data_IF_913476729719
#
_entry.id   IF_913476729719
#
_cell.length_a   1.000
_cell.length_b   1.000
_cell.length_c   1.000
_cell.angle_alpha   90.00
_cell.angle_beta   90.00
_cell.angle_gamma   90.00
#
_symmetry.space_group_name_H-M   'P 1'
#
loop_
_entity.id
_entity.type
_entity.pdbx_description
1 polymer ?
#
# COMPACT_ATOMS: atom_id res chain seq x y z
N UNK A 1 -1.72 -32.32 19.52
CA UNK A 1 -1.52 -31.88 20.82
C UNK A 1 -0.91 -30.04 20.77
N UNK A 2 -1.10 -29.21 20.00
CA UNK A 2 -0.03 -27.88 19.82
C UNK A 2 -1.12 -26.98 19.52
N UNK A 3 -1.38 -26.31 20.90
CA UNK A 3 -2.01 -24.78 20.71
C UNK A 3 -0.52 -23.94 21.21
N UNK A 4 -0.60 -23.10 20.34
CA UNK A 4 -0.02 -21.63 20.52
C UNK A 4 -0.54 -20.74 20.06
N UNK A 5 -1.74 -20.23 20.24
CA UNK A 5 -1.87 -18.65 20.31
C UNK A 5 -0.84 -17.99 21.25
N UNK A 6 0.03 -17.12 21.02
CA UNK A 6 0.07 -15.75 21.73
C UNK A 6 -0.15 -14.53 20.46
N UNK A 7 -0.82 -13.64 21.13
CA UNK A 7 -1.05 -12.27 21.39
C UNK A 7 0.12 -11.97 22.12
N UNK A 8 0.39 -10.55 21.33
CA UNK A 8 0.89 -10.00 22.27
C UNK A 8 2.47 -10.25 23.51
N UNK A 9 3.45 -10.14 23.03
CA UNK A 9 4.23 -9.54 24.67
C UNK A 9 4.62 -8.34 23.90
N UNK A 10 3.94 -7.30 24.82
CA UNK A 10 4.26 -5.82 25.44
C UNK A 10 5.23 -5.38 24.60
N UNK A 11 5.67 -4.85 23.25
CA UNK A 11 6.51 -3.80 23.03
C UNK A 11 5.87 -2.68 23.06
N UNK A 12 6.06 -1.45 23.25
CA UNK A 12 4.59 -0.17 23.36
C UNK A 12 3.96 0.48 22.19
N UNK A 13 4.58 -0.68 20.65
CA UNK A 13 4.44 0.01 19.58
C UNK A 13 4.48 -1.13 18.41
N UNK A 14 3.61 -2.21 18.85
CA UNK A 14 3.63 -3.28 18.08
C UNK A 14 2.94 -4.04 18.63
N UNK A 15 1.71 -4.16 19.78
CA UNK A 15 0.81 -5.25 19.63
C UNK A 15 -0.51 -5.55 19.67
N UNK A 16 -0.77 -4.44 18.19
CA UNK A 16 -1.97 -4.32 17.46
C UNK A 16 -1.54 -4.48 16.13
N UNK A 17 -0.85 -5.23 15.57
CA UNK A 17 -0.40 -5.50 14.11
C UNK A 17 0.07 -7.30 13.93
N UNK A 18 -0.48 -7.69 13.29
CA UNK A 18 0.44 -8.59 12.47
C UNK A 18 1.57 -8.96 11.47
N UNK A 19 2.45 -9.39 11.10
CA UNK A 19 3.29 -9.22 10.49
C UNK A 19 3.14 -10.67 9.97
N UNK A 20 3.03 -11.08 8.96
CA UNK A 20 2.83 -12.51 7.97
C UNK A 20 3.84 -12.32 6.99
N UNK A 21 4.36 -14.02 6.53
CA UNK A 21 4.92 -14.37 5.36
C UNK A 21 4.55 -15.28 4.66
N UNK A 22 4.14 -15.71 3.64
CA UNK A 22 3.27 -16.93 2.79
C UNK A 22 4.92 -17.62 2.43
N UNK A 23 5.24 -18.60 2.34
CA UNK A 23 6.25 -19.18 2.44
C UNK A 23 6.44 -20.63 1.25
N UNK A 24 5.03 -20.58 0.69
CA UNK A 24 5.21 -22.37 0.30
C UNK A 24 6.00 -21.63 -1.29
N UNK A 25 6.39 -22.80 -1.54
CA UNK A 25 7.98 -22.89 -2.87
C UNK A 25 7.02 -22.51 -4.23
N UNK A 26 5.76 -22.33 -4.43
CA UNK A 26 4.93 -22.12 -5.66
C UNK A 26 4.94 -20.69 -5.56
N UNK A 27 5.08 -20.09 -4.86
CA UNK A 27 4.90 -18.42 -4.55
C UNK A 27 6.35 -17.43 -4.86
N UNK A 28 6.99 -17.94 -5.84
CA UNK A 28 8.19 -17.06 -6.24
C UNK A 28 8.31 -16.30 -7.16
N UNK A 29 7.26 -14.71 -7.29
CA UNK A 29 7.05 -14.04 -8.44
C UNK A 29 8.37 -13.87 -9.19
N UNK A 30 8.74 -14.66 -9.82
CA UNK A 30 9.87 -14.92 -10.86
C UNK A 30 8.66 -14.16 -12.15
N UNK A 31 9.59 -14.09 -13.45
CA UNK A 31 8.63 -13.45 -14.97
C UNK A 31 8.22 -14.79 -15.60
N UNK A 32 8.49 -15.88 -15.13
CA UNK A 32 8.51 -17.15 -15.66
C UNK A 32 6.79 -17.62 -15.12
N UNK A 33 6.33 -17.31 -14.25
CA UNK A 33 5.66 -17.34 -12.86
C UNK A 33 4.42 -16.17 -13.52
N UNK A 34 4.87 -15.04 -13.76
CA UNK A 34 3.49 -14.33 -13.83
C UNK A 34 2.88 -14.47 -14.89
N UNK A 35 3.69 -15.05 -15.75
CA UNK A 35 2.99 -15.63 -17.22
C UNK A 35 2.08 -16.63 -17.10
N UNK A 36 1.84 -17.22 -16.11
CA UNK A 36 1.51 -18.55 -15.89
C UNK A 36 -0.14 -18.68 -15.17
N UNK A 37 -1.09 -19.26 -16.16
CA UNK A 37 -2.50 -18.45 -15.49
C UNK A 37 -2.70 -19.33 -14.40
N UNK A 38 -2.01 -20.81 -13.81
CA UNK A 38 -2.62 -21.53 -12.24
C UNK A 38 -2.03 -20.49 -11.31
N UNK A 39 -0.44 -19.92 -11.83
CA UNK A 39 0.18 -19.01 -9.95
C UNK A 39 -0.93 -18.02 -10.27
N UNK A 40 -1.48 -17.17 -11.07
CA UNK A 40 -2.20 -15.71 -11.32
C UNK A 40 -3.84 -16.09 -10.58
N UNK A 41 -4.02 -17.26 -11.14
CA UNK A 41 -5.14 -18.05 -10.25
C UNK A 41 -5.64 -18.42 -9.07
N UNK A 42 -4.14 -18.81 -8.58
CA UNK A 42 -3.41 -19.68 -7.51
C UNK A 42 -3.71 -18.09 -6.04
N UNK A 43 -2.60 -17.18 -7.23
CA UNK A 43 -2.82 -15.38 -6.05
C UNK A 43 -3.57 -15.36 -6.17
N UNK A 44 -5.27 -15.02 -7.26
CA UNK A 44 -6.26 -14.47 -6.83
C UNK A 44 -7.17 -14.71 -5.42
N UNK A 45 -7.01 -16.72 -5.47
CA UNK A 45 -7.88 -17.10 -4.54
C UNK A 45 -6.97 -17.36 -3.20
N UNK A 46 -5.46 -16.91 -2.97
CA UNK A 46 -4.77 -16.60 -1.76
C UNK A 46 -5.37 -15.43 -1.65
N UNK A 47 -4.85 -14.39 -1.91
CA UNK A 47 -5.64 -12.93 -1.86
C UNK A 47 -7.34 -12.28 -1.59
N UNK A 48 -8.11 -13.61 -2.31
CA UNK A 48 -9.41 -13.73 -2.00
C UNK A 48 -9.50 -13.88 -0.17
N UNK A 49 -9.05 -15.06 -0.05
CA UNK A 49 -9.15 -15.46 1.54
C UNK A 49 -8.53 -14.33 2.25
N UNK A 50 -7.63 -14.03 1.84
CA UNK A 50 -6.91 -12.89 2.95
C UNK A 50 -8.14 -11.84 3.33
N UNK A 51 -8.09 -11.13 1.97
CA UNK A 51 -8.66 -10.02 2.22
C UNK A 51 -10.52 -10.15 2.92
N UNK A 52 -11.06 -11.40 2.48
CA UNK A 52 -12.30 -11.55 3.10
C UNK A 52 -11.94 -11.65 4.61
N UNK A 53 -10.90 -11.63 5.06
CA UNK A 53 -10.49 -11.84 6.78
C UNK A 53 -10.35 -10.65 7.40
N UNK A 54 -10.03 -9.12 6.61
CA UNK A 54 -9.36 -7.95 7.04
C UNK A 54 -10.92 -6.90 6.39
N UNK A 55 -10.69 -6.16 8.01
CA UNK A 55 -12.00 -4.95 7.37
C UNK A 55 -11.55 -3.85 6.98
N UNK A 56 -12.54 -2.91 6.29
CA UNK A 56 -11.85 -1.80 5.62
C UNK A 56 -11.13 -1.70 4.34
N UNK A 57 -9.87 -1.22 4.06
CA UNK A 57 -9.33 -0.87 3.17
C UNK A 57 -8.17 -1.75 2.77
N UNK A 58 -7.94 -2.40 1.61
CA UNK A 58 -6.40 -3.04 1.72
C UNK A 58 -5.47 -2.66 0.82
N UNK A 59 -4.48 -2.65 0.53
CA UNK A 59 -3.63 -2.44 -0.72
C UNK A 59 -2.81 -3.44 -0.84
N UNK A 60 -2.30 -4.02 -2.24
CA UNK A 60 -2.10 -4.85 -2.88
C UNK A 60 -0.86 -4.47 -4.09
N UNK A 61 0.26 -4.46 -3.40
CA UNK A 61 1.18 -4.37 -3.93
C UNK A 61 1.91 -4.90 -5.18
N UNK A 62 2.03 -4.95 -6.13
CA UNK A 62 2.89 -5.50 -7.34
C UNK A 62 3.87 -4.96 -8.16
N UNK A 63 4.87 -5.76 -8.22
CA UNK A 63 6.01 -5.14 -8.81
C UNK A 63 6.18 -4.49 -9.95
N UNK A 64 5.43 -4.15 -11.19
CA UNK A 64 5.02 -3.87 -11.99
C UNK A 64 3.41 -3.00 -12.20
N UNK A 65 3.40 -2.15 -13.39
CA UNK A 65 1.86 -2.29 -13.88
C UNK A 65 1.59 -3.03 -14.89
N UNK A 66 2.49 -4.07 -15.45
CA UNK A 66 2.70 -5.83 -16.28
C UNK A 66 2.34 -6.39 -15.45
N UNK A 67 2.33 -6.47 -14.03
CA UNK A 67 1.93 -7.46 -13.43
C UNK A 67 0.26 -7.02 -12.58
N UNK A 68 0.09 -5.73 -12.65
CA UNK A 68 -1.13 -5.25 -12.29
C UNK A 68 -2.29 -5.95 -13.44
N UNK A 69 -1.99 -5.38 -14.48
CA UNK A 69 -2.63 -5.73 -16.18
C UNK A 69 -2.91 -7.36 -16.15
N UNK A 70 -1.54 -8.03 -15.96
CA UNK A 70 -2.03 -9.44 -15.48
C UNK A 70 -3.10 -10.50 -14.77
N UNK A 71 -2.58 -10.00 -13.74
CA UNK A 71 -3.55 -10.38 -12.19
C UNK A 71 -5.27 -9.69 -12.83
N UNK A 72 -5.34 -8.70 -13.22
CA UNK A 72 -6.36 -7.95 -13.66
C UNK A 72 -7.69 -9.01 -14.66
N UNK A 73 -6.35 -8.89 -15.76
CA UNK A 73 -6.85 -10.05 -16.84
C UNK A 73 -7.32 -11.32 -16.43
N UNK A 74 -6.84 -12.16 -15.53
CA UNK A 74 -6.63 -13.19 -15.66
C UNK A 74 -7.65 -13.06 -14.19
N UNK A 75 -8.19 -12.36 -13.40
CA UNK A 75 -9.13 -12.29 -12.30
C UNK A 75 -10.20 -11.82 -12.90
N UNK A 76 -10.38 -10.86 -13.66
CA UNK A 76 -11.59 -10.51 -14.38
C UNK A 76 -12.29 -11.73 -15.02
N UNK A 77 -11.47 -13.06 -15.43
CA UNK A 77 -11.93 -14.12 -16.69
C UNK A 77 -13.20 -14.42 -15.89
N UNK A 78 -13.99 -15.07 -16.42
CA UNK A 78 -15.21 -15.84 -16.21
C UNK A 78 -14.73 -17.21 -16.33
N UNK A 79 -14.96 -18.68 -16.12
CA UNK A 79 -14.62 -19.78 -16.41
C UNK A 79 -16.25 -20.45 -16.57
N UNK A 80 -16.36 -21.15 -16.99
CA UNK A 80 -17.44 -21.58 -17.43
C UNK A 80 -18.69 -21.87 -16.54
N UNK A 81 -17.53 -22.47 -15.70
CA UNK A 81 -18.34 -22.84 -13.88
C UNK A 81 -18.75 -21.95 -12.99
N UNK A 82 -18.38 -20.63 -13.16
CA UNK A 82 -18.87 -20.04 -12.32
C UNK A 82 -18.30 -18.44 -11.95
N UNK A 83 -18.76 -17.48 -11.20
CA UNK A 83 -18.13 -16.38 -10.92
C UNK A 83 -16.68 -15.90 -11.45
N UNK A 84 -16.61 -14.67 -12.03
CA UNK A 84 -14.97 -14.41 -11.82
C UNK A 84 -14.50 -14.09 -10.56
N UNK A 85 -13.23 -14.32 -10.14
CA UNK A 85 -12.29 -14.02 -8.92
C UNK A 85 -12.49 -12.30 -8.45
N UNK A 86 -12.82 -11.66 -9.57
CA UNK A 86 -12.57 -9.96 -9.71
C UNK A 86 -14.37 -10.08 -8.95
N UNK A 87 -15.15 -10.49 -9.26
CA UNK A 87 -16.81 -10.26 -8.70
C UNK A 87 -16.39 -11.05 -7.44
N UNK A 88 -15.62 -12.03 -7.15
CA UNK A 88 -15.88 -12.56 -5.86
C UNK A 88 -14.88 -11.58 -4.86
N UNK A 89 -13.77 -10.66 -5.56
CA UNK A 89 -13.59 -9.94 -4.65
C UNK A 89 -14.17 -8.36 -4.40
N UNK A 90 -14.88 -8.50 -5.05
CA UNK A 90 -15.46 -7.20 -4.85
C UNK A 90 -17.29 -7.33 -3.87
N UNK A 91 -17.63 -8.66 -3.95
CA UNK A 91 -18.66 -8.71 -3.30
C UNK A 91 -17.88 -9.33 -1.75
N UNK A 92 -16.81 -9.18 -1.25
CA UNK A 92 -15.99 -9.66 -0.19
C UNK A 92 -14.94 -8.03 -0.07
N UNK A 93 -15.35 -7.32 -0.74
CA UNK A 93 -14.64 -5.79 -0.58
C UNK A 93 -15.53 -4.42 -0.67
N UNK A 94 -16.49 -4.69 -1.42
CA UNK A 94 -16.91 -3.85 -1.98
C UNK A 94 -17.26 -3.20 -3.77
N UNK A 95 -15.46 -2.85 -3.64
CA UNK A 95 -15.00 -2.42 -4.31
C UNK A 95 -13.96 -3.11 -4.80
N UNK A 96 -13.10 -3.19 -6.27
CA UNK A 96 -12.11 -3.62 -6.58
C UNK A 96 -11.68 -2.56 -7.76
N UNK A 97 -9.80 -1.81 -7.21
CA UNK A 97 -9.78 -0.69 -8.09
C UNK A 97 -8.36 -1.12 -8.51
N UNK A 98 -8.08 -0.64 -9.34
CA UNK A 98 -6.30 -0.87 -10.03
C UNK A 98 -5.43 0.36 -10.37
N UNK A 99 -4.71 0.73 -10.10
CA UNK A 99 -3.76 1.78 -9.99
C UNK A 99 -3.64 2.13 -11.69
N UNK A 100 -3.96 3.12 -12.63
CA UNK A 100 -3.90 3.53 -13.67
C UNK A 100 -2.81 3.88 -14.35
N UNK A 101 -2.36 3.53 -15.54
CA UNK A 101 -1.04 4.13 -16.23
C UNK A 101 -0.96 5.53 -16.76
N UNK A 102 -2.23 6.04 -16.89
CA UNK A 102 -2.76 6.79 -17.77
C UNK A 102 -2.73 8.20 -16.51
N UNK A 103 -3.50 8.99 -17.08
CA UNK A 103 -3.18 10.95 -16.51
C UNK A 103 -3.77 10.95 -15.02
N UNK A 104 -3.28 12.18 -14.62
CA UNK A 104 -3.29 12.29 -12.90
C UNK A 104 -4.73 12.42 -12.35
N UNK A 105 -6.30 12.64 -13.50
CA UNK A 105 -7.93 12.81 -13.45
C UNK A 105 -7.77 11.09 -12.71
N UNK A 106 -7.45 10.31 -14.01
CA UNK A 106 -7.88 8.82 -13.96
C UNK A 106 -7.95 8.32 -12.22
N UNK A 107 -6.36 8.61 -11.72
CA UNK A 107 -5.54 8.29 -10.60
C UNK A 107 -6.73 8.60 -9.43
N UNK A 108 -7.06 10.13 -9.29
CA UNK A 108 -8.10 10.93 -8.66
C UNK A 108 -8.88 10.40 -8.30
N UNK A 109 -9.82 9.74 -9.79
CA UNK A 109 -11.16 9.23 -9.72
C UNK A 109 -11.09 7.37 -8.67
N UNK A 110 -10.17 7.07 -8.84
CA UNK A 110 -9.16 5.52 -8.61
C UNK A 110 -9.37 5.94 -7.11
N UNK A 111 -8.96 6.72 -6.29
CA UNK A 111 -9.01 7.01 -5.24
C UNK A 111 -10.14 7.41 -4.25
N UNK A 112 -10.64 8.13 -5.15
CA UNK A 112 -11.97 8.85 -4.82
C UNK A 112 -12.86 7.59 -4.21
N UNK A 113 -12.96 6.59 -5.68
CA UNK A 113 -13.89 5.12 -5.56
C UNK A 113 -13.78 4.40 -4.35
N UNK A 114 -11.99 4.24 -4.35
CA UNK A 114 -11.92 3.07 -2.85
C UNK A 114 -12.22 4.06 -1.61
N UNK A 115 -11.91 5.37 -1.34
CA UNK A 115 -12.34 6.22 -0.18
C UNK A 115 -13.24 6.14 -0.23
N UNK A 116 -14.47 6.29 -0.96
CA UNK A 116 -15.71 6.50 -0.48
C UNK A 116 -16.36 4.89 -0.32
N UNK A 117 -15.81 3.73 -0.59
CA UNK A 117 -16.03 2.57 -0.74
C UNK A 117 -16.06 2.22 0.78
N UNK A 118 -14.91 2.68 1.39
CA UNK A 118 -14.49 1.97 2.79
C UNK A 118 -15.12 3.12 3.69
N UNK A 119 -15.30 4.54 3.76
CA UNK A 119 -16.39 5.47 4.20
C UNK A 119 -17.41 4.90 4.23
N UNK A 120 -18.18 4.03 3.12
CA UNK A 120 -19.42 3.63 3.65
C UNK A 120 -19.36 2.42 4.06
N UNK A 121 -18.05 1.83 4.44
CA UNK A 121 -18.48 1.01 5.74
C UNK A 121 -18.31 -0.54 4.73
N UNK A 122 -18.30 -0.20 3.58
CA UNK A 122 -18.01 -1.90 2.25
C UNK A 122 -16.82 -2.25 2.38
N UNK A 123 -15.44 -1.60 2.66
CA UNK A 123 -14.12 -2.05 2.88
C UNK A 123 -13.65 -1.46 0.83
N UNK A 124 -12.59 -1.99 0.35
CA UNK A 124 -12.11 -1.92 -0.50
C UNK A 124 -10.77 -2.33 -1.14
N UNK A 125 -10.27 -2.62 -1.83
CA UNK A 125 -9.21 -3.19 -2.16
C UNK A 125 -8.50 -2.65 -3.90
N UNK A 126 -7.25 -2.24 -3.41
CA UNK A 126 -6.80 -1.53 -4.82
C UNK A 126 -5.22 -2.11 -4.91
N UNK A 127 -4.93 -2.53 -6.03
CA UNK A 127 -4.15 -3.33 -6.74
C UNK A 127 -2.88 -2.23 -7.48
N UNK A 128 -2.18 -1.82 -6.42
CA UNK A 128 -1.28 -0.69 -6.78
C UNK A 128 0.12 -0.96 -7.23
N UNK A 129 1.48 -0.34 -7.45
CA UNK A 129 2.91 -0.49 -8.14
C UNK A 129 3.40 -0.18 -6.76
N UNK A 130 4.25 -0.44 -6.54
CA UNK A 130 5.19 -0.41 -5.27
C UNK A 130 6.11 1.14 -5.00
N UNK A 131 6.06 1.59 -6.51
CA UNK A 131 6.79 2.76 -6.59
C UNK A 131 6.15 3.45 -7.92
N UNK A 132 4.57 3.30 -7.83
CA UNK A 132 3.33 3.89 -8.25
C UNK A 132 3.01 5.26 -7.39
N UNK A 133 2.06 6.25 -8.18
CA UNK A 133 1.97 7.31 -7.67
C UNK A 133 0.76 6.87 -6.52
N UNK A 134 0.06 5.72 -6.14
CA UNK A 134 -0.57 5.58 -4.97
C UNK A 134 0.32 5.21 -4.00
N UNK A 135 1.59 4.84 -4.59
CA UNK A 135 2.39 4.59 -3.13
C UNK A 135 2.96 5.58 -2.93
N UNK A 136 3.46 6.60 -3.60
CA UNK A 136 3.79 8.09 -3.22
C UNK A 136 3.08 9.17 -2.73
N UNK A 137 2.12 9.31 -3.00
CA UNK A 137 1.60 10.26 -2.93
C UNK A 137 0.36 10.57 -1.86
N UNK A 138 -0.41 9.78 -1.42
CA UNK A 138 -1.55 9.08 -0.43
C UNK A 138 -1.39 8.76 1.04
N UNK A 139 -1.97 9.11 1.92
CA UNK A 139 -1.48 9.29 3.13
C UNK A 139 -3.40 8.82 3.46
N UNK A 140 -2.86 7.15 3.58
CA UNK A 140 -4.29 6.31 3.81
C UNK A 140 -4.55 6.13 4.95
N UNK A 141 -5.27 6.75 5.75
CA UNK A 141 -6.05 6.68 7.32
C UNK A 141 -6.78 5.52 7.61
N UNK A 142 -6.23 5.52 8.97
CA UNK A 142 -7.11 4.16 9.81
C UNK A 142 -7.93 3.27 9.09
N UNK A 143 -9.29 2.97 8.96
CA UNK A 143 -9.79 1.74 7.81
C UNK A 143 -9.56 1.70 6.55
N UNK A 144 -8.95 3.30 5.76
CA UNK A 144 -8.38 3.24 4.43
C UNK A 144 -7.02 2.48 4.19
N UNK A 145 -6.48 1.47 5.40
CA UNK A 145 -5.76 0.80 5.34
C UNK A 145 -5.25 -0.14 6.25
N UNK A 146 -6.19 -0.90 6.73
CA UNK A 146 -5.88 -1.94 7.58
C UNK A 146 -4.83 -3.30 7.29
N UNK A 147 -4.61 -3.23 6.15
CA UNK A 147 -3.60 -4.18 5.43
C UNK A 147 -3.07 -3.68 4.32
N UNK A 148 -1.47 -4.03 4.33
CA UNK A 148 -0.45 -4.08 3.39
C UNK A 148 -0.98 -5.08 3.05
N UNK A 149 -0.72 -5.82 1.41
CA UNK A 149 0.02 -6.99 0.85
C UNK A 149 1.05 -6.68 -0.11
N UNK A 150 2.28 -6.76 0.43
CA UNK A 150 3.62 -6.99 -1.04
C UNK A 150 3.50 -7.96 -1.11
N UNK A 151 3.33 -8.20 -2.58
CA UNK A 151 3.05 -9.72 -3.37
C UNK A 151 4.19 -9.29 -4.43
N UNK A 152 5.18 -10.43 -4.63
CA UNK A 152 6.68 -10.38 -5.15
C UNK A 152 7.46 -9.33 -5.10
N UNK A 153 8.66 -9.36 -5.66
CA UNK A 153 9.83 -8.43 -5.19
C UNK A 153 10.02 -7.35 -6.01
N UNK A 154 9.82 -6.22 -6.10
CA UNK A 154 9.66 -4.86 -6.61
C UNK A 154 11.19 -4.72 -7.38
N UNK A 155 12.19 -5.91 -7.55
CA UNK A 155 13.67 -5.33 -8.65
C UNK A 155 13.18 -4.48 -9.69
N UNK A 156 14.08 -3.53 -9.99
CA UNK A 156 14.52 -3.09 -10.91
C UNK A 156 14.82 -4.02 -12.29
N UNK A 157 14.21 -3.94 -13.40
CA UNK A 157 14.74 -4.45 -14.76
C UNK A 157 16.26 -4.75 -15.01
N UNK A 158 16.47 -6.03 -14.34
CA UNK A 158 18.09 -6.42 -14.59
C UNK A 158 18.82 -5.76 -16.03
N UNK A 159 18.19 -5.67 -16.76
CA UNK A 159 18.76 -5.34 -18.02
C UNK A 159 18.70 -3.95 -18.90
N UNK A 160 17.98 -2.63 -17.86
CA UNK A 160 17.68 -1.80 -18.18
C UNK A 160 19.49 -0.98 -17.88
N UNK A 161 19.45 -0.37 -19.14
CA UNK A 161 20.93 0.30 -19.19
C UNK A 161 20.75 1.31 -18.14
N UNK A 162 20.24 1.85 -17.52
CA UNK A 162 20.94 2.62 -16.03
C UNK A 162 21.36 1.76 -15.07
N UNK A 163 20.51 0.87 -14.80
CA UNK A 163 20.72 -0.46 -13.94
C UNK A 163 22.08 -0.84 -13.93
N UNK A 164 22.28 -1.13 -15.38
CA UNK A 164 23.68 -1.77 -15.58
C UNK A 164 24.78 -1.57 -15.42
N UNK A 165 24.56 0.06 -16.09
CA UNK A 165 25.85 1.18 -15.67
C UNK A 165 25.81 1.78 -14.98
N UNK A 166 24.93 1.76 -13.74
CA UNK A 166 24.73 1.49 -12.19
C UNK A 166 25.86 1.01 -11.42
N UNK A 167 25.65 -0.08 -11.76
CA UNK A 167 26.15 -1.72 -11.33
C UNK A 167 27.71 -1.78 -11.24
N UNK A 168 28.02 -1.74 -12.87
CA UNK A 168 29.39 -1.24 -12.88
C UNK A 168 30.22 -0.45 -12.69
N UNK A 169 29.14 0.84 -12.33
CA UNK A 169 30.16 1.52 -11.49
C UNK A 169 30.22 1.67 -10.00
N UNK A 170 29.47 0.60 -9.38
CA UNK A 170 29.64 0.56 -7.99
C UNK A 170 30.81 -0.03 -8.01
N UNK A 171 30.79 -1.33 -9.19
CA UNK A 171 31.39 -2.41 -8.83
C UNK A 171 33.38 -2.06 -9.38
N UNK A 172 33.28 -0.87 -10.09
CA UNK A 172 34.85 -0.48 -10.49
C UNK A 172 35.35 1.09 -9.45
N UNK A 173 34.73 0.94 -8.47
CA UNK A 173 35.17 1.82 -7.93
C UNK A 173 35.91 1.10 -6.36
N UNK A 174 37.43 1.90 -5.63
CA UNK A 174 37.51 0.86 -4.73
C UNK A 174 37.03 1.38 -3.70
N UNK A 175 36.76 -0.60 -3.36
CA UNK A 175 35.95 -0.61 -1.97
C UNK A 175 36.42 0.34 -0.33
N UNK A 176 35.62 0.71 0.26
CA UNK A 176 35.77 1.75 1.22
C UNK A 176 34.50 1.32 2.20
N UNK A 177 35.02 1.54 3.35
CA UNK A 177 33.69 1.09 4.40
C UNK A 177 32.47 1.77 3.98
N UNK A 178 31.46 1.26 4.32
CA UNK A 178 30.32 1.98 3.67
C UNK A 178 30.09 1.76 2.40
N UNK A 179 30.54 1.42 1.23
CA UNK A 179 30.42 1.20 -0.39
C UNK A 179 29.89 0.46 -0.53
N UNK A 180 28.74 -0.19 -1.14
CA UNK A 180 27.93 -1.02 -1.62
C UNK A 180 28.63 -1.29 -3.29
N UNK A 181 28.26 -2.56 -3.36
CA UNK A 181 28.68 -3.63 -4.30
C UNK A 181 27.35 -3.07 -5.84
N UNK A 182 27.39 -3.41 -6.89
CA UNK A 182 26.18 -3.50 -8.23
C UNK A 182 25.23 -4.12 -7.14
N UNK A 183 25.33 -5.68 -6.87
CA UNK A 183 24.49 -6.46 -6.57
C UNK A 183 23.99 -5.74 -5.26
N UNK A 184 24.73 -5.71 -4.49
CA UNK A 184 24.21 -4.82 -3.08
C UNK A 184 23.24 -3.52 -3.51
N UNK A 185 23.65 -2.93 -4.22
CA UNK A 185 22.55 -1.69 -4.56
C UNK A 185 21.32 -1.78 -4.97
N UNK A 186 21.70 -3.13 -6.31
CA UNK A 186 20.83 -3.22 -7.11
C UNK A 186 19.19 -3.98 -6.11
N UNK A 187 19.93 -5.23 -4.91
CA UNK A 187 18.96 -5.43 -3.75
C UNK A 187 18.16 -4.86 -2.84
N UNK A 188 19.07 -3.41 -3.03
CA UNK A 188 18.66 -2.56 -1.62
C UNK A 188 17.81 -2.11 -2.63
N UNK A 189 17.57 -1.17 -3.69
CA UNK A 189 16.40 -0.74 -4.78
C UNK A 189 15.02 -1.57 -4.30
N UNK A 190 15.19 -2.84 -4.24
CA UNK A 190 13.98 -3.26 -4.11
C UNK A 190 13.49 -3.11 -2.85
N UNK A 191 14.11 -3.33 -1.76
CA UNK A 191 14.22 -2.98 -0.42
C UNK A 191 13.43 -2.06 0.12
N UNK A 192 14.37 -1.05 -0.65
CA UNK A 192 13.36 0.51 -0.34
C UNK A 192 11.71 0.62 -0.87
N UNK A 193 11.49 0.22 -1.99
CA UNK A 193 10.53 0.42 -2.28
C UNK A 193 9.22 -0.64 -1.63
N UNK A 194 9.83 -1.46 -1.06
CA UNK A 194 9.00 -2.50 -0.01
C UNK A 194 8.90 -1.78 1.69
N UNK A 195 9.77 -1.49 1.95
CA UNK A 195 9.61 -0.54 3.27
C UNK A 195 8.82 0.92 3.07
N UNK A 196 8.47 1.29 1.44
CA UNK A 196 7.71 2.72 1.56
C UNK A 196 6.06 2.35 1.85
N UNK A 197 5.95 1.06 0.77
CA UNK A 197 5.00 0.20 1.11
C UNK A 197 4.01 -0.22 2.44
N UNK A 198 5.25 -0.83 3.38
CA UNK A 198 5.11 -1.03 4.22
C UNK A 198 4.87 -0.12 5.48
N UNK A 199 4.97 0.95 4.99
CA UNK A 199 5.39 2.14 5.79
C UNK A 199 3.76 2.49 5.57
N UNK A 200 2.68 2.27 5.27
CA UNK A 200 1.98 3.00 4.51
C UNK A 200 0.38 2.53 5.64
N UNK A 201 1.12 1.39 6.21
CA UNK A 201 0.02 0.51 6.93
C UNK A 201 0.64 1.63 8.78
N UNK A 202 1.75 1.18 8.70
CA UNK A 202 2.18 1.86 10.02
C UNK A 202 2.01 3.23 10.58
N UNK A 203 1.17 4.24 10.95
CA UNK A 203 0.75 5.80 10.79
C UNK A 203 1.00 5.82 12.25
N UNK A 204 0.43 5.43 13.68
CA UNK A 204 0.48 5.91 14.83
C UNK A 204 0.26 4.78 16.09
N UNK A 205 0.79 4.96 17.10
CA UNK A 205 0.52 4.19 18.19
C UNK A 205 -0.53 3.31 18.58
N UNK A 206 -1.83 4.21 18.62
CA UNK A 206 -2.98 3.69 18.54
C UNK A 206 -3.95 2.66 17.22
N UNK A 207 -3.11 2.47 16.19
CA UNK A 207 -3.68 1.89 15.29
C UNK A 207 -3.30 0.75 14.84
N UNK A 208 -3.98 -0.10 14.20
CA UNK A 208 -3.91 -1.59 14.15
C UNK A 208 -4.03 -2.08 12.43
N UNK A 209 -3.42 -3.06 12.43
CA UNK A 209 -3.29 -3.56 10.95
C UNK A 209 -2.89 -5.00 10.60
N UNK A 210 -2.39 -5.21 9.31
CA UNK A 210 -2.12 -6.35 9.16
C UNK A 210 -0.74 -6.00 8.11
N UNK A 211 0.65 -6.65 7.76
CA UNK A 211 1.45 -6.10 6.88
C UNK A 211 1.94 -8.09 6.70
N UNK A 212 1.38 -7.99 5.48
CA UNK A 212 1.61 -9.58 4.54
C UNK A 212 2.63 -9.25 3.30
N UNK A 213 3.51 -10.20 3.14
CA UNK A 213 4.65 -10.53 2.68
C UNK A 213 4.44 -11.67 1.56
N UNK A 214 4.03 -11.68 0.49
CA UNK A 214 3.25 -12.91 -0.51
C UNK A 214 4.88 -13.22 -1.16
N UNK A 215 5.61 -13.63 -1.14
CA UNK A 215 6.79 -14.46 -1.97
C UNK A 215 7.63 -15.19 -1.02
N UNK A 216 7.65 -16.78 -1.25
CA UNK A 216 8.35 -17.51 -0.64
C UNK A 216 10.27 -17.29 -0.20
N UNK A 217 10.80 -16.24 -0.90
CA UNK A 217 11.77 -15.69 -0.87
C UNK A 217 11.95 -14.95 0.37
N UNK A 218 11.11 -14.59 1.12
CA UNK A 218 11.21 -14.44 2.51
C UNK A 218 11.61 -15.26 3.56
N UNK A 219 10.94 -16.63 2.86
CA UNK A 219 10.71 -17.63 4.37
C UNK A 219 12.27 -17.73 5.19
N UNK A 220 12.33 -18.46 6.33
CA UNK A 220 13.45 -18.28 7.01
C UNK A 220 14.68 -19.52 5.91
N UNK A 221 14.25 -20.90 5.49
CA UNK A 221 14.57 -21.77 5.43
C UNK A 221 15.14 -21.30 3.74
N UNK A 222 14.44 -20.35 3.05
CA UNK A 222 15.04 -20.40 1.50
C UNK A 222 16.69 -19.98 1.36
N UNK A 223 17.31 -20.54 0.10
CA UNK A 223 18.59 -20.30 -0.06
C UNK A 223 19.08 -18.67 -0.15
N UNK A 224 18.45 -17.92 -0.69
CA UNK A 224 18.29 -16.32 -0.39
C UNK A 224 18.00 -15.56 0.93
N UNK A 225 17.25 -16.77 2.02
CA UNK A 225 16.25 -15.98 2.90
C UNK A 225 17.11 -15.28 3.72
N UNK A 226 18.39 -15.46 4.64
CA UNK A 226 19.02 -14.80 5.49
C UNK A 226 19.60 -13.97 5.34
N UNK A 227 19.54 -13.58 3.48
CA UNK A 227 19.80 -12.10 3.00
C UNK A 227 18.33 -11.08 3.02
N UNK A 228 17.65 -11.92 2.74
CA UNK A 228 16.16 -10.59 2.53
C UNK A 228 15.63 -9.93 3.64
N UNK A 229 15.78 -10.92 4.78
CA UNK A 229 15.19 -10.46 6.12
C UNK A 229 15.88 -9.35 6.27
N UNK A 230 17.02 -9.48 6.68
CA UNK A 230 18.10 -7.99 7.19
C UNK A 230 17.58 -6.57 6.53
N UNK A 231 16.99 -6.90 5.49
CA UNK A 231 16.93 -5.56 4.50
C UNK A 231 15.41 -5.07 4.87
N UNK A 232 14.26 -5.40 5.90
CA UNK A 232 13.45 -5.03 6.19
C UNK A 232 13.50 -3.85 7.23
N UNK A 233 12.99 -3.47 7.17
CA UNK A 233 12.39 -2.25 8.77
C UNK A 233 12.68 -3.08 10.04
N UNK A 234 13.40 -2.68 10.82
CA UNK A 234 13.80 -3.44 12.19
C UNK A 234 13.35 -3.74 12.95
N UNK A 235 11.61 -3.05 12.88
CA UNK A 235 10.24 -3.48 13.24
C UNK A 235 9.64 -4.33 13.04
N UNK A 236 9.70 -4.27 11.72
CA UNK A 236 9.25 -5.95 10.95
C UNK A 236 9.99 -6.84 11.34
N UNK A 237 11.05 -6.78 11.37
CA UNK A 237 11.88 -8.22 11.24
C UNK A 237 11.55 -9.32 12.62
N UNK A 238 11.29 -8.81 13.97
CA UNK A 238 11.45 -9.08 15.06
C UNK A 238 10.42 -10.07 15.34
N UNK A 239 9.01 -9.88 14.41
CA UNK A 239 7.55 -10.09 14.70
C UNK A 239 6.80 -11.15 13.36
N UNK A 240 7.69 -11.63 12.58
CA UNK A 240 6.96 -12.29 11.31
C UNK A 240 6.99 -13.64 11.59
N UNK A 241 5.85 -13.71 11.14
CA UNK A 241 4.86 -15.12 11.66
C UNK A 241 4.97 -15.59 10.30
N UNK A 242 6.11 -16.86 9.59
CA UNK A 242 5.80 -17.58 8.47
C UNK A 242 4.39 -18.28 8.80
N UNK A 243 3.36 -18.82 7.73
CA UNK A 243 2.51 -19.44 7.12
C UNK A 243 2.81 -19.86 6.05
N UNK A 244 2.39 -21.15 6.15
CA UNK A 244 2.35 -21.85 5.00
C UNK A 244 1.45 -22.52 3.97
N UNK A 245 0.77 -21.97 4.20
CA UNK A 245 -0.62 -21.77 3.56
C UNK A 245 -1.77 -20.40 3.44
N UNK A 246 -2.44 -20.05 2.97
CA UNK A 246 -3.34 -18.96 2.82
C UNK A 246 -4.43 -18.86 4.15
N UNK A 247 -4.71 -20.35 4.03
CA UNK A 247 -5.88 -20.55 4.77
C UNK A 247 -5.55 -20.02 6.41
N UNK A 248 -4.56 -20.62 6.77
CA UNK A 248 -4.01 -20.46 8.41
C UNK A 248 -3.90 -19.23 8.03
N UNK A 249 -3.12 -18.24 7.57
CA UNK A 249 -2.72 -16.82 7.92
C UNK A 249 -4.20 -16.28 7.60
N UNK A 250 -5.00 -16.40 7.03
CA UNK A 250 -6.48 -15.70 6.68
C UNK A 250 -7.37 -16.06 8.38
N UNK A 251 -7.25 -17.19 8.95
CA UNK A 251 -7.74 -17.66 10.32
C UNK A 251 -6.96 -17.14 11.25
N UNK A 252 -5.66 -16.82 11.37
CA UNK A 252 -4.48 -15.92 12.53
C UNK A 252 -5.43 -14.20 11.98
N UNK A 253 -5.65 -14.03 10.91
CA UNK A 253 -6.26 -12.55 10.35
C UNK A 253 -7.37 -11.74 11.17
N UNK A 254 -8.74 -12.76 10.97
CA UNK A 254 -9.63 -13.53 11.45
C UNK A 254 -9.31 -12.51 12.88
N UNK A 255 -9.10 -13.85 14.10
CA UNK A 255 -8.77 -14.20 15.23
C UNK A 255 -8.25 -12.18 15.65
N UNK A 256 -7.37 -11.99 14.96
CA UNK A 256 -6.46 -10.43 15.25
C UNK A 256 -7.56 -9.12 14.86
N UNK A 257 -8.18 -9.16 13.97
CA UNK A 257 -9.07 -8.20 13.75
C UNK A 257 -10.51 -8.46 14.61
N UNK A 258 -10.95 -9.01 14.85
CA UNK A 258 -12.17 -9.25 15.82
C UNK A 258 -11.56 -9.02 17.49
N UNK A 259 -10.25 -9.23 17.58
CA UNK A 259 -9.19 -9.19 19.01
C UNK A 259 -9.24 -7.42 18.69
N UNK A 260 -9.05 -6.86 17.69
CA UNK A 260 -8.27 -5.44 17.68
C UNK A 260 -9.81 -4.54 17.82
N UNK A 261 -10.67 -4.94 17.13
CA UNK A 261 -12.06 -3.92 17.12
C UNK A 261 -12.89 -4.33 18.55
N UNK A 262 -12.17 -4.96 19.11
CA UNK A 262 -12.98 -4.87 20.91
C UNK A 262 -12.12 -4.56 21.87
N UNK A 263 -11.06 -3.89 21.60
CA UNK A 263 -10.04 -3.09 22.25
C UNK A 263 -10.78 -1.25 22.21
N UNK A 264 -10.98 -1.20 23.22
CA UNK A 264 -11.36 -0.14 23.83
C UNK A 264 -10.60 1.33 23.31
N UNK A 265 -11.54 2.25 22.29
CA UNK A 265 -10.41 3.56 21.96
C UNK A 265 -9.77 3.91 23.40
N UNK A 266 -8.16 3.99 23.64
CA UNK A 266 -7.58 4.56 24.70
C UNK A 266 -7.72 6.27 24.58
N UNK A 267 -8.39 6.57 25.99
CA UNK A 267 -9.20 8.07 26.00
C UNK A 267 -8.15 9.32 25.19
N UNK A 268 -9.31 9.91 24.23
CA UNK A 268 -8.26 10.88 23.65
C UNK A 268 -7.64 11.59 25.01
N UNK A 269 -6.43 11.04 24.71
CA UNK A 269 -5.80 12.37 25.60
C UNK A 269 -5.69 13.66 24.60
N UNK A 270 -5.71 14.63 25.49
CA UNK A 270 -5.89 15.82 24.71
C UNK A 270 -4.89 16.52 23.65
N UNK A 271 -5.15 16.57 21.94
CA UNK A 271 -3.77 16.96 21.50
C UNK A 271 -2.71 17.42 21.82
N UNK A 272 -1.72 16.70 20.88
CA UNK A 272 -0.18 17.38 21.76
C UNK A 272 -0.05 18.87 21.03
N UNK A 273 -1.15 19.70 20.84
CA UNK A 273 -1.14 21.20 20.27
C UNK A 273 -0.89 22.03 21.21
N UNK A 274 -1.19 21.76 22.42
CA UNK A 274 -0.63 23.35 23.54
C UNK A 274 0.36 23.46 24.22
N UNK A 275 1.37 22.48 23.99
CA UNK A 275 2.80 23.08 24.32
C UNK A 275 3.67 23.10 22.82
N UNK A 276 4.26 24.31 23.12
CA UNK A 276 4.59 25.20 22.49
C UNK A 276 4.26 26.38 22.12
N UNK A 277 3.95 27.11 22.74
CA UNK A 277 4.16 28.72 22.75
C UNK A 277 4.81 29.61 23.93
N UNK A 278 5.95 29.55 23.48
CA UNK A 278 6.47 30.49 24.66
C UNK A 278 7.04 31.58 23.40
N UNK A 279 8.03 32.87 23.26
CA UNK A 279 8.24 33.62 22.74
C UNK A 279 9.51 33.85 22.63
N UNK A 280 10.62 33.39 22.04
CA UNK A 280 11.88 34.50 21.99
C UNK A 280 12.02 35.06 21.12
N UNK A 281 11.73 36.65 20.74
CA UNK A 281 12.36 37.75 20.06
C UNK A 281 13.56 37.28 19.97
N UNK A 282 13.98 37.21 18.74
CA UNK A 282 15.36 37.77 17.92
C UNK A 282 14.63 38.16 16.46
N UNK A 283 15.06 39.05 16.37
CA UNK A 283 15.03 40.31 14.63
C UNK A 283 15.51 39.84 13.59
N UNK A 284 14.73 39.85 12.49
CA UNK A 284 14.49 39.22 11.52
C UNK A 284 15.73 40.25 10.43
N UNK A 285 16.20 39.43 9.24
CA UNK A 285 16.49 39.84 7.82
C UNK A 285 15.59 39.33 7.44
N UNK A 286 14.83 40.17 6.28
CA UNK A 286 13.96 40.16 5.36
C UNK A 286 14.47 39.49 4.21
N UNK A 287 13.83 38.33 3.48
CA UNK A 287 14.25 37.40 2.48
C UNK A 287 12.94 36.80 2.04
N UNK A 288 12.36 36.61 0.60
CA UNK A 288 11.57 36.31 -0.06
C UNK A 288 10.75 35.05 0.42
N UNK A 289 9.49 35.26 0.01
CA UNK A 289 8.41 34.65 -0.57
C UNK A 289 8.58 32.99 -1.04
N UNK A 290 8.35 32.02 0.09
CA UNK A 290 8.52 30.68 -0.49
C UNK A 290 7.10 30.50 -1.23
N UNK A 291 7.75 29.61 -2.49
CA UNK A 291 6.82 29.20 -3.44
C UNK A 291 5.11 28.11 -2.43
N UNK A 292 4.22 28.13 -2.96
CA UNK A 292 3.10 27.66 -2.11
C UNK A 292 3.20 26.12 -1.88
N UNK A 293 3.25 25.07 -0.76
CA UNK A 293 2.99 24.31 -0.52
C UNK A 293 2.67 22.82 -1.57
N UNK A 294 3.21 22.57 -2.18
CA UNK A 294 2.28 21.17 -3.40
C UNK A 294 1.15 20.79 -2.65
N UNK A 295 -0.24 21.36 -2.91
CA UNK A 295 -1.62 20.66 -2.55
C UNK A 295 -1.65 19.30 -2.57
N UNK A 296 -1.67 18.21 -1.37
CA UNK A 296 -1.73 17.19 -1.61
C UNK A 296 -3.32 16.62 -2.03
N UNK A 297 -3.14 15.56 -2.90
CA UNK A 297 -4.44 15.33 -3.59
C UNK A 297 -5.54 14.97 -2.40
N UNK A 298 -5.50 14.43 -1.03
CA UNK A 298 -6.26 14.56 -0.75
C UNK A 298 -6.89 15.47 -0.05
N UNK A 299 -6.01 16.59 0.10
CA UNK A 299 -6.99 18.36 0.21
C UNK A 299 -7.56 18.75 -0.83
N UNK A 300 -7.11 18.14 -2.21
CA UNK A 300 -7.98 18.29 -3.43
C UNK A 300 -9.24 17.27 -3.34
N UNK A 301 -9.72 16.49 -3.08
CA UNK A 301 -10.12 15.68 -2.84
C UNK A 301 -11.32 16.12 -1.36
N UNK A 302 -11.08 16.36 -0.48
CA UNK A 302 -11.94 17.55 0.51
C UNK A 302 -12.50 18.59 0.22
N UNK A 303 -11.88 19.37 -0.40
CA UNK A 303 -12.41 20.54 -1.21
C UNK A 303 -13.48 20.25 -2.16
N UNK A 304 -13.78 19.15 -3.26
CA UNK A 304 -14.45 18.59 -3.63
C UNK A 304 -15.62 18.02 -2.74
N UNK A 305 -15.26 17.86 -1.75
CA UNK A 305 -16.98 17.06 -0.80
C UNK A 305 -17.30 18.41 0.31
N UNK A 306 -16.44 19.01 0.31
CA UNK A 306 -17.26 20.45 1.39
C UNK A 306 -17.65 21.49 0.14
N UNK A 307 -17.36 21.59 -1.14
CA UNK A 307 -18.38 22.18 -1.67
C UNK A 307 -19.74 21.54 -2.50
N UNK A 308 -19.99 19.94 -2.02
CA UNK A 308 -20.85 19.22 -2.13
C UNK A 308 -21.55 19.47 -1.36
N UNK A 309 -21.68 19.80 -0.09
CA UNK A 309 -22.50 19.47 1.27
C UNK A 309 -22.91 21.11 1.43
N UNK A 310 -23.07 22.16 0.78
CA UNK A 310 -23.94 23.25 1.06
C UNK A 310 -24.71 23.46 -0.44
N UNK A 311 -25.46 22.64 -0.26
CA UNK A 311 -26.78 23.47 -1.13
C UNK A 311 -27.81 22.96 -0.35
N UNK A 312 -28.66 23.76 0.52
CA UNK A 312 -30.65 23.20 0.65
C UNK A 312 -31.38 23.78 -0.91
N UNK A 313 -32.20 22.94 -1.05
CA UNK A 313 -32.92 23.44 -2.23
C UNK A 313 -33.82 23.96 -2.76
N UNK A 314 -34.27 24.10 -3.41
CA UNK A 314 -35.54 24.76 -4.41
C UNK A 314 -35.90 25.70 -5.42
N UNK A 315 -36.44 25.13 -6.64
CA UNK A 315 -36.96 26.08 -7.54
C UNK A 315 -36.59 26.72 -8.59
N UNK A 316 -36.83 26.11 -9.52
CA UNK A 316 -37.18 26.39 -11.17
C UNK A 316 -36.41 28.01 -11.94
N UNK A 317 -36.35 27.63 -13.13
CA UNK A 317 -36.71 28.18 -14.44
C UNK A 317 -36.20 29.68 -15.29
N UNK A 318 -34.75 29.39 -15.65
CA UNK A 318 -34.55 30.26 -17.07
C UNK A 318 -33.53 30.80 -17.84
N UNK A 319 -33.52 30.37 -19.05
CA UNK A 319 -31.97 30.60 -19.55
C UNK A 319 -31.55 31.77 -19.57
N UNK A 320 -30.11 31.82 -19.62
CA UNK A 320 -29.29 32.35 -20.66
C UNK A 320 -28.05 32.33 -20.77
N UNK A 321 -28.00 32.23 -21.94
CA UNK A 321 -26.50 32.56 -22.87
C UNK A 321 -24.70 31.31 -21.50
N UNK A 322 -24.27 30.62 -22.40
CA UNK A 322 -23.23 30.33 -22.63
C UNK A 322 -22.38 31.69 -23.19
N UNK A 323 -21.63 32.15 -21.92
CA UNK A 323 -20.02 33.26 -22.59
C UNK A 323 -19.12 31.72 -22.33
N UNK A 324 -17.91 31.64 -23.64
CA UNK A 324 -16.66 30.90 -23.36
C UNK A 324 -16.06 31.56 -22.22
N UNK A 325 -14.99 30.69 -21.41
CA UNK A 325 -13.83 31.31 -20.59
C UNK A 325 -12.94 30.89 -21.84
N UNK A 326 -12.00 32.34 -21.35
CA UNK A 326 -10.46 31.79 -22.28
C UNK A 326 -9.55 30.89 -22.18
N UNK A 327 -8.62 30.64 -22.84
CA UNK A 327 -7.83 29.60 -22.25
C UNK A 327 -6.85 30.43 -21.71
N UNK A 328 -6.07 29.28 -20.34
CA UNK A 328 -5.11 29.83 -19.93
C UNK A 328 -3.46 29.55 -20.62
N UNK A 329 -2.75 30.36 -20.94
CA UNK A 329 -1.44 30.19 -21.15
C UNK A 329 -0.78 29.28 -20.67
N UNK A 330 -0.07 28.51 -21.41
CA UNK A 330 1.20 27.81 -19.71
C UNK A 330 2.20 27.82 -20.62
N UNK A 331 3.60 28.76 -19.89
CA UNK A 331 4.70 29.40 -20.82
C UNK A 331 6.03 28.34 -20.47
N UNK A 332 6.32 27.65 -21.54
CA UNK A 332 7.45 26.86 -21.64
C UNK A 332 8.38 26.71 -20.35
#
# INVERSE_FOLDING_TARGET
>A
MAIFCTVAKRSRAGANWIKAMLTNKRWVGTYDQWHTQEFLEELGNCVLQLISSIPGGVLCFLPSYQTVELVTAAWKRTPASGGSLWRKMEEAKGVVVSEPRGSGKEMVETCATFINSVRRGRGALALAVYRGKLSEGLDFTDDLCRAVICIGIPYPMVNDPVVLAKRQWNDSRPRKPGTLTGDQWYEQQAYRAINQALGRCLRHHQDFGAVLLLDARWASRGEKARGLRKHLAPWLQRHVIESSNCRDLACRLRVHFHSAARMPPDQPRASAAEVHAAPKQVAAPEEANPPPPKRRLLDLLEADVATKRCAPGDQALTGRAWHPVAPLRIGF
#
